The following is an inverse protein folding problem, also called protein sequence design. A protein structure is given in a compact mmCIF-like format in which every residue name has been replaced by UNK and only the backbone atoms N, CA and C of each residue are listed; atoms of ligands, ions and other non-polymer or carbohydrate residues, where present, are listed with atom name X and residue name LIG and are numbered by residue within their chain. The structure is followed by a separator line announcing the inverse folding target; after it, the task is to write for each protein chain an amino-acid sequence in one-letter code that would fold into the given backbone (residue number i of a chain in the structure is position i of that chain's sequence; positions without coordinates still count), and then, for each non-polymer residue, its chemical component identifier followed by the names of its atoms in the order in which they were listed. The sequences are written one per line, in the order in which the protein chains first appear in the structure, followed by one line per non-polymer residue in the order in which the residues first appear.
data_IF_565552906553
#
_entry.id   IF_565552906553
#
_cell.length_a   1.000
_cell.length_b   1.000
_cell.length_c   1.000
_cell.angle_alpha   90.00
_cell.angle_beta   90.00
_cell.angle_gamma   90.00
#
_symmetry.space_group_name_H-M   'P 1'
#
loop_
_entity.id
_entity.type
_entity.pdbx_description
1 polymer ?
#
# COMPACT_ATOMS: atom_id res chain seq x y z
N UNK A 1 10.26 -41.68 -61.43
CA UNK A 1 11.16 -41.01 -60.07
C UNK A 1 9.85 -39.90 -59.48
N UNK A 2 9.00 -40.44 -59.14
CA UNK A 2 7.50 -39.20 -58.87
C UNK A 2 6.40 -40.12 -57.29
N UNK A 3 7.14 -40.68 -56.52
CA UNK A 3 6.40 -41.80 -55.80
C UNK A 3 7.13 -41.53 -54.48
N UNK A 4 8.19 -40.90 -54.06
CA UNK A 4 8.79 -40.69 -52.81
C UNK A 4 8.60 -38.99 -52.61
N UNK A 5 8.38 -38.30 -53.44
CA UNK A 5 7.99 -36.88 -53.23
C UNK A 5 6.73 -36.93 -52.28
N UNK A 6 5.50 -37.38 -52.44
CA UNK A 6 4.03 -37.48 -52.14
C UNK A 6 4.03 -38.46 -50.71
N UNK A 7 4.98 -38.92 -50.22
CA UNK A 7 4.80 -39.44 -48.75
C UNK A 7 5.53 -38.50 -47.72
N UNK A 8 6.43 -37.49 -48.67
CA UNK A 8 7.02 -36.68 -48.08
C UNK A 8 6.15 -35.17 -47.94
N UNK A 9 5.14 -34.85 -48.52
CA UNK A 9 3.91 -33.84 -48.30
C UNK A 9 3.23 -34.14 -47.76
N UNK A 10 2.99 -35.90 -47.20
CA UNK A 10 1.65 -35.75 -46.34
C UNK A 10 2.12 -35.65 -45.02
N UNK A 11 3.17 -35.99 -44.61
CA UNK A 11 3.32 -36.32 -43.51
C UNK A 11 3.61 -34.76 -42.47
N UNK A 12 4.36 -33.61 -43.45
CA UNK A 12 4.43 -32.34 -43.42
C UNK A 12 2.48 -31.77 -42.98
N UNK A 13 1.76 -31.94 -44.09
CA UNK A 13 0.34 -32.08 -44.07
C UNK A 13 -0.59 -32.24 -42.95
N UNK A 14 -0.32 -33.68 -42.29
CA UNK A 14 -0.72 -34.24 -41.38
C UNK A 14 -0.48 -33.34 -40.02
N UNK A 15 0.87 -32.84 -40.02
CA UNK A 15 1.65 -32.30 -39.10
C UNK A 15 1.26 -30.71 -38.55
N UNK A 16 0.99 -30.57 -40.00
CA UNK A 16 0.80 -28.53 -39.92
C UNK A 16 -0.82 -28.84 -39.55
N UNK A 17 -1.87 -29.88 -40.11
CA UNK A 17 -3.47 -29.92 -39.98
C UNK A 17 -3.29 -30.26 -38.60
N UNK A 18 -2.29 -31.33 -37.69
CA UNK A 18 -2.20 -31.41 -36.20
C UNK A 18 -2.49 -29.46 -35.56
N UNK A 19 -0.94 -29.19 -35.83
CA UNK A 19 -0.57 -27.92 -35.39
C UNK A 19 -1.69 -26.96 -35.46
N UNK A 20 -2.48 -26.97 -36.89
CA UNK A 20 -3.62 -25.32 -36.83
C UNK A 20 -5.01 -26.24 -36.26
N UNK A 21 -4.70 -27.48 -35.71
CA UNK A 21 -6.13 -27.98 -34.97
C UNK A 21 -6.02 -27.80 -33.75
N UNK A 22 -4.21 -27.82 -32.96
CA UNK A 22 -3.96 -27.55 -31.52
C UNK A 22 -4.00 -26.26 -31.46
N UNK A 23 -3.39 -25.22 -32.39
CA UNK A 23 -3.53 -24.30 -31.95
C UNK A 23 -4.73 -23.19 -31.99
N UNK A 24 -6.20 -23.77 -32.96
CA UNK A 24 -7.23 -23.12 -32.92
C UNK A 24 -7.68 -24.07 -31.06
N UNK A 25 -7.44 -24.83 -31.03
CA UNK A 25 -8.33 -25.20 -29.59
C UNK A 25 -7.50 -24.63 -28.31
N UNK A 26 -6.10 -23.99 -28.72
CA UNK A 26 -5.26 -22.87 -27.36
C UNK A 26 -5.62 -21.59 -27.92
N UNK A 27 -6.32 -20.72 -29.19
CA UNK A 27 -6.41 -20.32 -29.41
C UNK A 27 -8.09 -19.94 -28.69
N UNK A 28 -9.37 -20.84 -29.46
CA UNK A 28 -10.13 -21.12 -28.36
C UNK A 28 -10.32 -20.74 -26.85
N UNK A 29 -9.59 -21.23 -26.23
CA UNK A 29 -9.06 -21.36 -24.50
C UNK A 29 -8.82 -19.99 -24.40
N UNK A 30 -7.73 -19.46 -24.89
CA UNK A 30 -7.61 -18.10 -24.93
C UNK A 30 -8.54 -17.01 -24.73
N UNK A 31 -9.36 -16.85 -26.23
CA UNK A 31 -10.37 -16.24 -26.45
C UNK A 31 -11.33 -16.26 -25.26
N UNK A 32 -11.73 -17.49 -24.78
CA UNK A 32 -12.76 -17.41 -23.80
C UNK A 32 -11.98 -16.98 -22.34
N UNK A 33 -11.03 -17.30 -22.27
CA UNK A 33 -10.28 -16.69 -21.14
C UNK A 33 -10.20 -14.78 -21.09
N UNK A 34 -9.88 -14.58 -22.51
CA UNK A 34 -9.65 -13.40 -22.85
C UNK A 34 -11.27 -12.28 -22.62
N UNK A 35 -11.84 -12.95 -23.35
CA UNK A 35 -13.43 -12.21 -23.26
C UNK A 35 -14.04 -12.07 -21.62
N UNK A 36 -13.99 -13.48 -21.10
CA UNK A 36 -14.28 -13.44 -19.32
C UNK A 36 -13.67 -11.94 -18.82
N UNK A 37 -12.87 -11.72 -18.96
CA UNK A 37 -11.95 -10.87 -18.55
C UNK A 37 -12.24 -9.39 -19.13
N UNK A 38 -12.54 -9.17 -20.39
CA UNK A 38 -12.76 -8.03 -21.07
C UNK A 38 -14.57 -8.10 -20.51
N UNK A 39 -15.32 -8.93 -20.43
CA UNK A 39 -16.64 -8.82 -19.76
C UNK A 39 -16.52 -8.43 -18.20
N UNK A 40 -15.85 -8.61 -17.81
CA UNK A 40 -15.24 -7.77 -16.46
C UNK A 40 -15.27 -6.66 -15.97
N UNK A 41 -14.45 -6.05 -17.29
CA UNK A 41 -13.52 -4.81 -17.36
C UNK A 41 -14.99 -3.67 -17.72
N UNK A 42 -15.85 -4.25 -18.78
CA UNK A 42 -17.29 -3.24 -19.56
C UNK A 42 -18.28 -3.15 -18.23
N UNK A 43 -17.95 -4.21 -17.13
CA UNK A 43 -19.00 -3.60 -16.34
C UNK A 43 -18.56 -2.60 -15.32
N UNK A 44 -17.23 -2.12 -15.36
CA UNK A 44 -16.76 -0.85 -14.36
C UNK A 44 -16.30 0.36 -15.52
N UNK A 45 -16.64 0.35 -16.45
CA UNK A 45 -16.28 1.40 -17.46
C UNK A 45 -17.65 2.38 -17.35
N UNK A 46 -17.91 2.95 -16.47
CA UNK A 46 -18.80 4.43 -16.09
C UNK A 46 -18.01 4.76 -15.10
N UNK A 47 -17.11 5.68 -15.26
CA UNK A 47 -16.61 7.05 -14.59
C UNK A 47 -14.90 6.95 -15.08
N UNK A 48 -15.14 7.90 -16.31
CA UNK A 48 -13.89 8.71 -15.97
C UNK A 48 -14.33 9.80 -17.05
N UNK A 49 -14.95 10.58 -16.57
CA UNK A 49 -15.62 12.28 -17.34
C UNK A 49 -15.18 13.09 -16.36
N UNK A 50 -14.19 13.60 -15.87
CA UNK A 50 -14.68 15.05 -15.61
C UNK A 50 -15.41 16.07 -15.83
N UNK A 51 -16.09 15.94 -14.80
CA UNK A 51 -17.12 17.26 -14.48
C UNK A 51 -17.09 18.00 -13.39
N UNK A 52 -16.39 19.14 -13.16
CA UNK A 52 -16.23 19.62 -12.35
C UNK A 52 -17.61 20.12 -12.02
N UNK A 53 -17.55 20.44 -10.30
CA UNK A 53 -19.06 21.08 -10.06
C UNK A 53 -20.42 20.67 -10.13
N UNK A 54 -21.21 19.79 -9.01
CA UNK A 54 -21.89 19.21 -8.91
C UNK A 54 -22.37 19.36 -6.91
N UNK A 55 -22.79 21.03 -6.96
CA UNK A 55 -23.18 20.73 -5.71
C UNK A 55 -23.21 19.99 -4.41
N UNK A 56 -22.36 19.62 -3.57
CA UNK A 56 -22.48 19.53 -2.19
C UNK A 56 -23.04 20.63 -1.36
N UNK A 57 -24.98 20.57 -1.48
CA UNK A 57 -25.27 21.69 -0.96
C UNK A 57 -26.28 21.06 0.00
N UNK A 58 -26.08 20.46 0.97
CA UNK A 58 -26.11 19.93 2.22
C UNK A 58 -25.84 20.74 3.17
N UNK A 59 -26.18 21.54 3.99
CA UNK A 59 -25.70 21.95 5.35
C UNK A 59 -25.18 21.32 6.63
N UNK A 60 -24.03 20.40 5.67
CA UNK A 60 -23.71 19.37 6.78
C UNK A 60 -22.28 20.60 7.35
N UNK A 61 -22.94 20.84 8.55
CA UNK A 61 -22.05 21.46 9.23
C UNK A 61 -20.24 21.17 9.50
N UNK A 62 -19.89 22.29 8.71
CA UNK A 62 -18.22 21.67 8.34
C UNK A 62 -17.31 21.25 9.72
N UNK A 63 -17.86 20.81 10.88
CA UNK A 63 -17.02 20.13 11.70
C UNK A 63 -15.64 19.61 10.88
N UNK A 64 -14.62 19.91 10.51
CA UNK A 64 -13.58 19.36 9.96
C UNK A 64 -12.59 18.13 10.93
N UNK A 65 -13.30 17.25 10.56
CA UNK A 65 -12.55 15.95 12.03
C UNK A 65 -11.38 15.57 11.46
N UNK A 66 -10.35 16.58 11.76
CA UNK A 66 -9.33 15.92 11.26
C UNK A 66 -8.92 14.39 11.23
N UNK A 67 -9.02 14.16 10.00
CA UNK A 67 -8.63 12.18 10.10
C UNK A 67 -7.46 12.08 10.89
N UNK A 68 -7.32 11.28 11.76
CA UNK A 68 -5.60 10.89 12.31
C UNK A 68 -5.52 10.14 11.67
N UNK A 69 -4.43 9.52 10.65
CA UNK A 69 -4.06 8.76 9.72
C UNK A 69 -4.33 7.40 10.40
N UNK A 70 -4.54 6.41 9.85
CA UNK A 70 -5.20 5.17 10.39
C UNK A 70 -3.86 4.38 10.93
N UNK A 71 -2.47 4.70 10.82
CA UNK A 71 -1.00 4.14 11.11
C UNK A 71 -0.82 4.85 12.48
N UNK A 72 -1.29 6.75 12.46
CA UNK A 72 -0.82 7.04 13.76
C UNK A 72 -2.03 6.95 14.43
N UNK A 73 -3.17 6.46 14.20
CA UNK A 73 -4.53 6.03 15.13
C UNK A 73 -3.78 4.82 16.53
N UNK A 74 -3.09 3.40 15.01
CA UNK A 74 -2.11 2.38 15.88
C UNK A 74 -1.67 2.46 16.51
N UNK A 75 -0.53 3.82 16.26
CA UNK A 75 0.48 3.74 17.38
C UNK A 75 -0.33 4.36 18.18
N UNK A 76 -1.37 5.42 18.57
CA UNK A 76 -1.51 5.64 19.75
C UNK A 76 -2.47 4.76 20.33
N UNK A 77 -2.95 3.90 20.08
CA UNK A 77 -3.52 2.55 20.25
C UNK A 77 -2.57 1.82 21.05
N UNK A 78 -1.43 2.02 20.87
CA UNK A 78 -0.05 0.40 20.97
C UNK A 78 -0.29 -0.71 20.34
N UNK A 79 -1.55 -0.53 19.36
CA UNK A 79 -1.39 -2.19 18.50
C UNK A 79 -0.05 -1.99 17.36
N UNK A 80 0.65 -2.86 18.30
CA UNK A 80 2.43 -3.09 17.58
C UNK A 80 1.43 -3.93 16.14
N UNK A 81 0.70 -5.29 16.20
CA UNK A 81 0.88 -6.01 15.00
C UNK A 81 0.26 -5.00 13.90
N UNK A 82 -0.37 -4.28 14.10
CA UNK A 82 -1.56 -3.55 12.96
C UNK A 82 0.12 -2.35 12.51
N UNK A 83 0.62 -1.56 13.48
CA UNK A 83 1.98 -0.62 12.77
C UNK A 83 3.14 -1.96 11.98
N UNK A 84 3.14 -2.51 12.72
CA UNK A 84 4.32 -4.01 11.69
C UNK A 84 3.71 -4.07 10.30
N UNK A 85 2.72 -4.93 10.52
CA UNK A 85 2.00 -4.66 9.26
C UNK A 85 2.05 -3.71 8.09
N UNK A 86 1.39 -2.52 8.56
CA UNK A 86 1.34 -1.45 8.04
C UNK A 86 2.57 -0.55 7.64
N UNK A 87 3.64 -0.88 8.01
CA UNK A 87 5.08 -0.53 7.71
C UNK A 87 5.37 -1.62 6.63
N UNK A 88 4.90 -3.15 6.71
CA UNK A 88 5.42 -3.61 5.86
C UNK A 88 4.62 -3.59 4.14
N UNK A 89 3.50 -3.08 4.85
CA UNK A 89 2.56 -2.73 3.27
C UNK A 89 3.23 -1.42 2.95
N UNK A 90 4.52 -0.78 3.13
CA UNK A 90 5.36 0.39 2.65
C UNK A 90 4.81 2.11 3.20
N UNK A 91 3.65 1.70 4.34
CA UNK A 91 3.48 3.36 5.28
C UNK A 91 4.92 3.48 5.45
N UNK A 92 5.06 5.47 5.13
CA UNK A 92 5.91 6.17 5.81
C UNK A 92 6.48 6.17 7.09
N UNK A 93 7.05 5.40 7.84
CA UNK A 93 7.75 6.09 9.31
C UNK A 93 7.18 7.23 9.78
N UNK A 94 7.94 8.38 8.73
CA UNK A 94 7.56 9.72 9.54
C UNK A 94 6.99 10.52 8.59
N UNK A 95 5.61 9.87 8.25
CA UNK A 95 4.44 10.53 7.27
C UNK A 95 3.93 11.86 8.79
N UNK A 96 3.96 12.76 8.70
CA UNK A 96 2.83 13.81 9.90
C UNK A 96 1.27 13.19 9.57
N UNK A 97 0.79 13.15 10.98
CA UNK A 97 -0.66 13.33 10.95
C UNK A 97 -0.44 14.38 12.22
N UNK A 98 -1.58 15.44 11.88
CA UNK A 98 -1.80 16.32 12.31
C UNK A 98 -0.52 17.62 13.10
N UNK A 99 0.13 17.00 11.96
CA UNK A 99 1.81 17.78 12.37
C UNK A 99 2.72 17.42 13.33
N UNK A 100 2.31 16.46 13.73
CA UNK A 100 3.23 15.08 14.64
C UNK A 100 3.31 13.94 13.36
N UNK A 101 4.87 13.84 13.76
CA UNK A 101 5.34 12.29 12.96
C UNK A 101 4.69 10.83 14.55
N UNK A 102 4.88 9.52 13.63
CA UNK A 102 4.41 9.10 14.46
C UNK A 102 5.17 8.65 15.68
N UNK A 103 6.29 9.04 15.56
CA UNK A 103 7.43 8.66 16.52
C UNK A 103 7.39 9.56 17.73
N UNK A 104 6.21 11.24 17.37
CA UNK A 104 5.78 11.78 18.00
C UNK A 104 5.25 11.40 18.94
N UNK A 105 4.27 10.45 18.58
CA UNK A 105 2.89 9.69 18.94
C UNK A 105 3.32 8.58 20.14
N UNK A 106 4.18 7.57 19.53
CA UNK A 106 4.82 7.07 20.61
C UNK A 106 5.53 7.79 21.53
N UNK A 107 6.31 8.40 21.34
CA UNK A 107 7.12 8.62 22.83
C UNK A 107 5.97 9.72 23.46
N UNK A 108 4.81 10.35 23.59
CA UNK A 108 3.85 11.12 23.49
C UNK A 108 3.14 10.01 24.57
N UNK A 109 2.84 8.83 23.97
CA UNK A 109 1.85 8.24 24.70
C UNK A 109 2.54 7.10 25.43
N UNK A 110 4.05 7.13 25.63
CA UNK A 110 4.62 5.91 25.92
C UNK A 110 4.29 4.36 25.23
N UNK A 111 4.56 4.36 24.14
CA UNK A 111 4.39 3.10 23.50
C UNK A 111 5.63 2.71 23.20
N UNK A 112 6.33 2.33 23.79
CA UNK A 112 7.83 2.34 24.08
C UNK A 112 8.15 1.08 23.10
N UNK A 113 7.35 -0.13 23.29
CA UNK A 113 7.91 -1.56 21.71
C UNK A 113 7.41 -0.86 20.01
N UNK A 114 6.57 0.07 20.50
CA UNK A 114 6.06 0.77 18.63
C UNK A 114 7.38 1.78 18.39
N UNK A 115 7.94 2.61 19.74
CA UNK A 115 8.64 3.43 19.30
C UNK A 115 10.07 2.98 18.88
N UNK A 116 10.23 1.77 19.69
CA UNK A 116 11.53 0.95 18.93
C UNK A 116 11.13 0.11 17.39
N UNK A 117 10.15 -0.05 17.14
CA UNK A 117 10.06 -0.72 15.90
C UNK A 117 10.26 0.44 14.61
N UNK A 118 9.60 1.80 15.07
CA UNK A 118 9.67 2.87 14.70
C UNK A 118 11.10 3.41 14.17
N UNK A 119 12.09 2.92 15.03
CA UNK A 119 13.54 4.09 15.10
C UNK A 119 14.15 2.90 14.10
N UNK A 120 14.15 1.22 14.52
CA UNK A 120 14.13 0.30 13.44
C UNK A 120 13.86 0.42 12.31
N UNK A 121 13.24 1.03 11.68
CA UNK A 121 12.55 1.29 10.41
C UNK A 121 13.02 2.25 9.66
N UNK A 122 13.55 3.14 10.77
CA UNK A 122 14.42 4.38 9.94
C UNK A 122 13.49 5.92 10.05
N UNK A 123 12.69 6.02 11.15
CA UNK A 123 12.20 7.25 11.78
C UNK A 123 13.20 8.56 12.42
N UNK A 124 12.73 9.52 11.65
CA UNK A 124 13.48 10.48 12.08
C UNK A 124 12.97 11.26 13.00
N UNK A 125 14.17 11.26 13.98
CA UNK A 125 13.60 11.60 15.80
C UNK A 125 13.96 13.30 15.69
N UNK A 126 14.51 13.56 14.56
CA UNK A 126 14.98 15.31 14.68
C UNK A 126 13.75 16.17 14.15
N UNK A 127 12.87 15.48 13.56
CA UNK A 127 11.86 16.13 12.98
C UNK A 127 11.24 17.12 13.52
N UNK A 128 10.55 17.82 13.57
CA UNK A 128 9.65 18.75 14.35
C UNK A 128 8.20 19.28 14.07
N UNK A 129 6.94 18.93 15.16
CA UNK A 129 6.01 18.92 14.97
C UNK A 129 5.36 19.89 14.44
N UNK A 130 4.05 20.42 14.36
CA UNK A 130 3.68 21.98 13.60
C UNK A 130 4.10 23.04 15.18
N UNK A 131 4.28 22.66 16.27
CA UNK A 131 4.19 23.36 17.45
C UNK A 131 5.97 23.54 17.57
N UNK A 132 6.91 22.99 16.68
CA UNK A 132 8.38 22.66 17.01
C UNK A 132 9.17 22.05 18.16
N UNK A 133 8.08 20.93 18.22
CA UNK A 133 8.65 19.92 19.09
C UNK A 133 9.15 18.55 18.74
N UNK A 134 10.03 18.26 19.06
CA UNK A 134 10.24 16.78 18.56
C UNK A 134 10.20 15.50 19.78
N UNK A 135 10.45 14.21 18.85
CA UNK A 135 9.90 13.01 19.86
C UNK A 135 10.53 13.17 21.29
N UNK A 136 11.41 13.50 21.23
CA UNK A 136 11.91 13.69 22.95
C UNK A 136 11.61 14.88 24.20
N UNK A 137 10.84 15.70 23.23
CA UNK A 137 10.24 17.05 24.01
C UNK A 137 8.94 17.00 23.86
N UNK A 138 7.89 15.82 23.57
CA UNK A 138 6.74 15.09 23.92
C UNK A 138 7.09 14.22 25.07
N UNK A 139 8.11 13.08 25.09
CA UNK A 139 7.97 12.42 25.95
C UNK A 139 8.30 12.63 27.04
N UNK A 140 9.13 13.83 27.18
CA UNK A 140 9.60 15.43 28.62
C UNK A 140 7.97 15.46 29.26
N UNK A 141 7.32 16.16 28.35
CA UNK A 141 6.05 16.72 28.46
C UNK A 141 4.92 16.08 28.75
N UNK A 142 4.59 15.01 28.86
CA UNK A 142 3.99 13.76 29.19
C UNK A 142 4.58 12.74 30.07
N UNK A 143 5.56 12.95 30.52
CA UNK A 143 5.90 12.50 31.42
C UNK A 143 6.40 10.69 31.44
N UNK A 144 6.62 10.69 30.12
CA UNK A 144 6.77 9.20 29.53
C UNK A 144 8.26 8.67 29.66
N UNK A 145 8.52 8.14 31.02
CA UNK A 145 9.92 8.02 31.14
C UNK A 145 10.77 6.65 30.25
N UNK A 146 9.80 5.87 30.57
CA UNK A 146 10.42 4.57 29.16
C UNK A 146 10.97 4.83 27.39
N UNK A 147 9.73 5.61 27.27
CA UNK A 147 10.13 6.01 26.14
C UNK A 147 11.62 7.31 25.89
N UNK A 148 11.83 8.13 27.11
CA UNK A 148 12.49 9.24 26.79
C UNK A 148 13.77 8.27 27.28
N UNK A 149 14.05 7.39 27.85
CA UNK A 149 15.37 6.22 28.01
C UNK A 149 15.71 6.00 26.82
N UNK A 150 14.49 5.43 25.98
CA UNK A 150 14.98 4.73 24.17
C UNK A 150 15.08 5.72 23.52
N UNK A 151 14.82 6.74 23.50
CA UNK A 151 15.33 7.96 23.22
C UNK A 151 16.57 8.63 22.75
N UNK A 152 17.13 8.68 24.71
CA UNK A 152 18.14 9.04 25.07
C UNK A 152 19.62 8.02 24.70
N UNK A 153 18.98 6.49 24.33
CA UNK A 153 20.00 5.39 23.93
C UNK A 153 20.06 6.02 23.30
N UNK A 154 19.07 6.26 21.82
CA UNK A 154 19.78 6.32 20.60
C UNK A 154 21.13 7.31 20.28
N UNK A 155 20.48 8.20 20.70
CA UNK A 155 20.93 10.11 20.40
C UNK A 155 23.02 9.68 20.86
N UNK A 156 22.65 9.00 21.52
CA UNK A 156 24.73 8.54 22.69
C UNK A 156 25.37 7.44 21.79
N UNK A 157 24.73 6.91 20.12
CA UNK A 157 25.03 6.11 19.63
C UNK A 157 25.60 6.32 18.10
#
# INVERSE_FOLDING_TARGET
MLKHETIKLNWRLISVHYCTHQLKSIIMKKVILTVSMVALTMGSTIMASETQNLLLNDNIELVSRVDISSFCKAVIQGDLETVERLIDLGEDVNQKSLGMTPAMFAARYNKVDILKVLITNGADLNMQSSQGYTAKRYAELSNAAEALEVLEATVGS
#
